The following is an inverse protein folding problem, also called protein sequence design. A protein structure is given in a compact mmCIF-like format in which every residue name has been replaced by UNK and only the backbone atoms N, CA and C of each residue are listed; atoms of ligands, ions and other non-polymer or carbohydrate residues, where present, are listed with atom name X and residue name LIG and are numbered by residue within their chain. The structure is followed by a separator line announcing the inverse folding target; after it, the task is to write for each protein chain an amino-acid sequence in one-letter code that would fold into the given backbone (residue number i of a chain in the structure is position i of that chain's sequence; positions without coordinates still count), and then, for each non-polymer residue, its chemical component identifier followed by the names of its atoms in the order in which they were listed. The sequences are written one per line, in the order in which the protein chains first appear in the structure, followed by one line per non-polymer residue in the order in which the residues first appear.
data_IF_467432461902
#
_entry.id   IF_467432461902
#
_cell.length_a   1.000
_cell.length_b   1.000
_cell.length_c   1.000
_cell.angle_alpha   90.00
_cell.angle_beta   90.00
_cell.angle_gamma   90.00
#
_symmetry.space_group_name_H-M   'P 1'
#
loop_
_entity.id
_entity.type
_entity.pdbx_description
1 polymer ?
#
# COMPACT_ATOMS: atom_id res chain seq x y z
N UNK A 1 15.57 16.32 -2.99
CA UNK A 1 16.35 15.58 -1.93
C UNK A 1 15.74 15.47 -0.70
N UNK A 2 15.70 14.24 0.11
CA UNK A 2 15.33 14.00 1.08
C UNK A 2 16.49 14.95 2.26
N UNK A 3 15.84 15.47 2.77
CA UNK A 3 16.67 16.27 4.30
C UNK A 3 16.84 15.33 5.58
N UNK A 4 16.86 14.04 5.09
CA UNK A 4 16.71 12.72 5.98
C UNK A 4 18.47 12.80 6.64
N UNK A 5 18.88 12.76 8.21
CA UNK A 5 19.74 12.24 8.17
C UNK A 5 19.90 10.82 8.24
N UNK A 6 21.77 10.36 8.23
CA UNK A 6 22.12 8.79 8.61
C UNK A 6 21.61 8.14 9.61
N UNK A 7 21.01 9.11 10.57
CA UNK A 7 20.38 8.31 11.74
C UNK A 7 18.69 8.28 11.83
N UNK A 8 18.25 8.99 11.10
CA UNK A 8 16.94 9.11 10.90
C UNK A 8 16.31 7.77 9.66
N UNK A 9 17.29 8.19 8.28
CA UNK A 9 17.50 6.86 7.69
C UNK A 9 17.15 5.30 8.81
N UNK A 10 18.37 5.29 10.17
CA UNK A 10 18.53 4.18 9.92
C UNK A 10 16.80 3.75 11.36
N UNK A 11 16.70 4.38 11.62
CA UNK A 11 15.30 4.96 12.50
C UNK A 11 14.23 4.50 11.37
N UNK A 12 14.00 4.66 10.41
CA UNK A 12 13.06 4.56 9.37
C UNK A 12 13.24 3.12 9.04
N UNK A 13 14.25 2.55 8.47
CA UNK A 13 14.51 1.54 8.37
C UNK A 13 13.80 0.06 9.55
N UNK A 14 14.47 0.38 10.68
CA UNK A 14 14.57 -0.52 11.81
C UNK A 14 12.64 -0.54 11.99
N UNK A 15 12.24 0.49 11.65
CA UNK A 15 10.68 0.34 12.38
C UNK A 15 9.62 -0.17 11.11
N UNK A 16 10.03 0.12 9.75
CA UNK A 16 9.31 -0.23 8.91
C UNK A 16 9.66 -2.05 8.90
N UNK A 17 10.55 -2.43 8.94
CA UNK A 17 10.72 -3.85 9.43
C UNK A 17 10.04 -4.79 10.69
N UNK A 18 9.70 -3.92 11.55
CA UNK A 18 9.25 -4.68 12.83
C UNK A 18 8.32 -3.52 13.82
N UNK A 19 7.15 -4.01 14.19
CA UNK A 19 6.45 -3.66 15.05
C UNK A 19 7.87 -3.56 16.45
N UNK A 20 8.16 -2.69 16.64
CA UNK A 20 8.79 -1.95 17.73
C UNK A 20 8.52 -1.28 18.69
N UNK A 21 8.46 -1.34 20.03
CA UNK A 21 7.64 -0.61 21.27
C UNK A 21 9.21 1.03 21.39
N UNK A 22 8.90 2.09 21.60
CA UNK A 22 10.48 3.00 21.96
C UNK A 22 11.29 3.19 22.42
N UNK A 23 11.16 1.66 23.40
CA UNK A 23 12.34 1.75 24.45
C UNK A 23 13.59 0.66 23.79
N UNK A 24 12.72 -0.56 22.79
CA UNK A 24 13.58 -1.41 21.58
C UNK A 24 14.15 -0.54 20.65
N UNK A 25 13.48 0.46 20.01
CA UNK A 25 14.10 1.57 18.71
C UNK A 25 15.29 1.74 19.29
N UNK A 26 14.74 3.13 20.88
CA UNK A 26 16.19 3.35 21.40
C UNK A 26 17.24 3.03 21.63
N UNK A 27 17.41 1.15 22.10
CA UNK A 27 18.37 0.27 22.45
C UNK A 27 19.03 -0.14 20.77
N UNK A 28 18.08 -0.45 19.93
CA UNK A 28 18.16 -0.69 18.58
C UNK A 28 19.44 0.26 17.70
N UNK A 29 19.20 1.51 18.02
CA UNK A 29 19.94 2.88 17.81
C UNK A 29 20.67 3.30 19.08
N UNK A 30 21.32 3.09 19.87
CA UNK A 30 21.96 2.96 20.79
C UNK A 30 21.66 4.23 21.11
N UNK A 31 20.23 4.93 21.04
CA UNK A 31 19.61 6.09 21.61
C UNK A 31 19.32 6.41 23.31
N UNK A 32 19.18 7.62 24.13
CA UNK A 32 18.22 7.37 25.23
C UNK A 32 16.42 8.03 24.26
N UNK A 33 15.73 7.01 25.40
CA UNK A 33 14.30 7.06 24.68
C UNK A 33 13.30 8.46 24.55
N UNK A 34 14.28 8.79 25.33
CA UNK A 34 13.03 10.54 25.41
C UNK A 34 13.52 11.30 23.77
N UNK A 35 15.16 11.40 23.13
CA UNK A 35 15.29 11.69 22.07
C UNK A 35 15.04 10.82 20.78
N UNK A 36 15.00 9.93 21.31
CA UNK A 36 14.12 8.72 20.09
C UNK A 36 12.76 9.18 20.13
N UNK A 37 12.18 9.43 20.92
CA UNK A 37 10.49 9.58 20.54
C UNK A 37 10.23 11.15 20.09
N UNK A 38 11.21 12.09 20.60
CA UNK A 38 11.17 13.35 19.98
C UNK A 38 11.23 13.02 18.49
N UNK A 39 12.77 12.13 18.03
CA UNK A 39 12.84 11.94 16.52
C UNK A 39 11.49 11.32 15.76
N UNK A 40 11.21 10.35 16.65
CA UNK A 40 9.89 9.65 16.01
C UNK A 40 9.02 10.41 15.88
N UNK A 41 8.30 11.37 16.85
CA UNK A 41 7.53 12.12 16.20
C UNK A 41 7.80 13.47 15.52
N UNK A 42 8.52 13.84 15.35
CA UNK A 42 9.07 14.63 14.40
C UNK A 42 9.40 13.95 12.74
N UNK A 43 9.88 12.72 12.65
CA UNK A 43 9.44 12.00 11.12
C UNK A 43 7.91 11.96 10.89
N UNK A 44 7.40 11.51 11.60
CA UNK A 44 5.59 11.44 11.73
C UNK A 44 5.00 12.99 11.65
N UNK A 45 5.62 13.80 12.00
CA UNK A 45 4.67 15.33 11.68
C UNK A 45 5.31 15.63 10.31
N UNK A 46 6.29 15.26 9.79
CA UNK A 46 7.25 15.47 8.98
C UNK A 46 6.44 15.38 7.46
N UNK A 47 5.68 13.73 7.82
CA UNK A 47 5.07 13.45 6.70
C UNK A 47 5.70 11.93 6.57
N UNK A 48 6.99 11.34 6.87
CA UNK A 48 7.61 10.41 6.50
C UNK A 48 7.02 9.22 6.95
N UNK A 49 7.07 9.39 7.72
CA UNK A 49 5.45 8.11 8.25
C UNK A 49 4.26 8.36 8.23
N UNK A 50 3.88 7.85 7.07
CA UNK A 50 2.42 7.92 6.45
C UNK A 50 1.35 7.42 7.56
N UNK A 51 1.83 6.42 7.99
CA UNK A 51 0.77 5.85 9.35
C UNK A 51 1.04 4.47 9.53
N UNK A 52 1.04 4.07 10.95
CA UNK A 52 1.29 2.38 11.62
C UNK A 52 0.34 1.58 11.43
N UNK A 53 0.14 0.12 10.78
CA UNK A 53 -0.91 -0.70 10.50
C UNK A 53 -0.47 -2.03 11.20
N UNK A 54 -1.27 -2.56 11.76
CA UNK A 54 -1.11 -3.91 12.00
C UNK A 54 -1.69 -4.64 10.88
N UNK A 55 -0.76 -5.73 10.20
CA UNK A 55 -1.09 -6.41 9.01
C UNK A 55 -1.67 -7.87 9.31
N UNK A 56 -2.92 -7.88 8.90
CA UNK A 56 -3.73 -9.33 9.06
C UNK A 56 -3.99 -10.48 8.77
N UNK A 57 -3.12 -11.44 9.33
CA UNK A 57 -3.55 -12.90 8.14
C UNK A 57 -5.26 -12.60 7.61
N UNK A 58 -4.78 -12.72 6.46
CA UNK A 58 -6.02 -12.43 5.77
C UNK A 58 -6.87 -14.22 5.69
N UNK A 59 -5.63 -15.23 5.10
CA UNK A 59 -6.24 -16.86 5.40
C UNK A 59 -6.79 -16.93 6.47
N UNK A 60 -6.11 -16.95 7.67
CA UNK A 60 -6.71 -16.98 8.81
C UNK A 60 -7.81 -16.89 9.29
N UNK A 61 -8.66 -15.51 8.95
CA UNK A 61 -9.58 -14.55 8.61
C UNK A 61 -10.89 -15.14 7.91
N UNK A 62 -10.12 -15.95 6.77
CA UNK A 62 -11.45 -16.37 5.79
C UNK A 62 -11.34 -15.72 4.41
N UNK A 63 -10.74 -15.04 4.65
CA UNK A 63 -10.25 -14.45 3.26
C UNK A 63 -9.48 -15.43 2.25
N UNK A 64 -9.77 -16.28 1.85
CA UNK A 64 -8.99 -17.35 1.26
C UNK A 64 -8.49 -16.31 -0.29
N UNK A 65 -9.19 -15.81 -1.07
CA UNK A 65 -9.26 -15.65 -2.49
C UNK A 65 -8.26 -13.89 -2.16
N UNK A 66 -7.48 -13.40 -3.10
CA UNK A 66 -6.67 -12.64 -3.41
C UNK A 66 -6.78 -12.24 -4.83
N UNK A 67 -7.48 -11.67 -5.42
CA UNK A 67 -7.35 -11.27 -6.85
C UNK A 67 -6.65 -9.76 -7.35
N UNK A 68 -5.90 -9.54 -8.19
CA UNK A 68 -5.46 -8.57 -9.08
C UNK A 68 -6.68 -8.44 -10.35
N UNK A 69 -7.31 -7.20 -9.93
CA UNK A 69 -8.36 -7.27 -10.66
C UNK A 69 -8.04 -5.66 -12.08
N UNK A 70 -7.29 -5.92 -12.92
CA UNK A 70 -7.58 -4.67 -14.33
C UNK A 70 -8.77 -4.39 -14.63
N UNK A 71 -8.92 -3.03 -14.49
CA UNK A 71 -10.39 -2.53 -14.95
C UNK A 71 -9.99 -1.28 -16.23
N UNK A 72 -10.14 -0.95 -17.23
CA UNK A 72 -10.39 -0.18 -18.28
C UNK A 72 -12.13 0.46 -17.81
N UNK A 73 -11.67 1.66 -18.08
CA UNK A 73 -13.28 2.66 -18.22
C UNK A 73 -13.33 3.08 -19.17
N UNK A 74 -14.35 3.55 -19.78
CA UNK A 74 -14.81 4.06 -20.84
C UNK A 74 -14.55 5.71 -21.00
N UNK A 75 -13.85 6.48 -21.98
CA UNK A 75 -14.21 7.86 -21.63
C UNK A 75 -15.14 8.41 -22.33
N UNK A 76 -15.97 9.39 -21.64
CA UNK A 76 -17.16 9.62 -21.66
C UNK A 76 -16.58 11.18 -22.23
N UNK A 77 -17.25 11.67 -23.46
CA UNK A 77 -17.36 13.57 -23.56
C UNK A 77 -18.01 13.63 -22.68
N UNK A 78 -17.76 14.99 -21.80
CA UNK A 78 -18.09 15.86 -20.79
C UNK A 78 -18.67 15.18 -19.57
N UNK A 79 -18.30 13.75 -19.09
CA UNK A 79 -18.67 12.92 -18.18
C UNK A 79 -17.29 12.51 -17.47
N UNK A 80 -17.11 12.93 -16.38
CA UNK A 80 -15.97 12.46 -15.28
C UNK A 80 -15.95 11.00 -15.01
N UNK A 81 -15.82 10.04 -16.04
CA UNK A 81 -15.99 8.98 -15.47
C UNK A 81 -15.07 8.01 -14.59
N UNK A 82 -13.89 8.21 -14.53
CA UNK A 82 -12.90 8.03 -13.91
C UNK A 82 -13.12 8.53 -11.89
N UNK A 83 -13.89 9.62 -11.81
CA UNK A 83 -13.89 10.24 -10.89
C UNK A 83 -15.23 9.46 -10.41
N UNK A 84 -15.84 9.10 -10.87
CA UNK A 84 -17.09 8.68 -10.44
C UNK A 84 -16.81 7.09 -10.08
N UNK A 85 -15.95 6.50 -11.22
CA UNK A 85 -15.37 5.10 -10.37
C UNK A 85 -14.60 5.18 -9.35
N UNK A 86 -13.84 6.38 -9.19
CA UNK A 86 -12.94 6.27 -7.76
C UNK A 86 -13.85 6.49 -6.72
N UNK A 87 -14.83 7.13 -6.98
CA UNK A 87 -15.60 6.86 -5.50
C UNK A 87 -16.76 6.16 -5.28
N UNK A 88 -17.04 5.28 -6.31
CA UNK A 88 -17.16 3.81 -6.00
C UNK A 88 -16.85 2.47 -5.81
N UNK A 89 -15.75 2.78 -6.13
CA UNK A 89 -14.17 1.69 -5.65
C UNK A 89 -14.09 1.99 -4.47
N UNK A 90 -14.06 3.33 -3.45
CA UNK A 90 -13.45 3.51 -2.30
C UNK A 90 -14.81 3.51 -1.56
N UNK A 91 -15.70 2.62 -1.64
CA UNK A 91 -16.97 2.39 -0.87
C UNK A 91 -16.91 1.20 -0.94
N UNK A 92 -15.99 0.48 -1.44
CA UNK A 92 -16.40 -1.45 -2.01
C UNK A 92 -15.08 -1.89 -0.40
N UNK A 93 -15.58 -2.28 0.14
CA UNK A 93 -14.69 -2.90 1.58
C UNK A 93 -13.97 -4.27 0.76
N UNK A 94 -14.44 -5.13 0.15
CA UNK A 94 -13.92 -6.11 -0.91
C UNK A 94 -12.70 -5.77 -1.17
N UNK A 95 -11.98 -4.04 -1.56
CA UNK A 95 -11.49 -3.31 -2.76
C UNK A 95 -10.33 -3.14 -1.76
N UNK A 96 -9.20 -3.43 -1.29
CA UNK A 96 -8.08 -3.26 0.05
C UNK A 96 -6.84 -2.38 -0.53
N UNK A 97 -6.94 -2.05 -2.02
CA UNK A 97 -6.03 -1.34 -2.83
C UNK A 97 -6.72 -1.50 -4.16
N UNK A 98 -6.65 0.41 -4.64
CA UNK A 98 -6.76 1.10 -5.87
C UNK A 98 -5.72 2.07 -6.50
N UNK A 99 -5.26 1.21 -7.91
CA UNK A 99 -4.06 2.48 -8.24
C UNK A 99 -4.20 2.84 -9.77
N UNK A 100 -4.10 4.02 -9.97
CA UNK A 100 -4.37 4.29 -11.23
C UNK A 100 -3.07 3.73 -12.39
N UNK A 101 -3.03 3.42 -12.87
CA UNK A 101 -1.66 2.89 -13.94
C UNK A 101 -1.62 3.36 -15.66
N UNK A 102 -0.17 3.33 -15.85
CA UNK A 102 -0.65 3.07 -17.55
C UNK A 102 -0.41 2.18 -17.95
N UNK A 103 -0.74 2.15 -19.38
CA UNK A 103 -0.53 0.67 -19.69
C UNK A 103 -2.12 0.22 -20.26
N UNK A 104 -2.01 -0.71 -20.55
CA UNK A 104 -3.51 -1.49 -21.01
C UNK A 104 -5.28 -0.84 -20.20
N UNK A 105 -4.86 -1.58 -18.94
CA UNK A 105 -5.47 -1.12 -17.95
C UNK A 105 -5.73 1.00 -17.02
N UNK A 106 -6.70 1.14 -16.87
CA UNK A 106 -6.63 2.31 -16.42
C UNK A 106 -6.23 2.19 -14.98
N UNK A 107 -7.32 1.41 -14.20
CA UNK A 107 -6.68 0.83 -13.05
C UNK A 107 -6.68 -0.72 -12.74
N UNK A 108 -6.18 -0.72 -11.68
CA UNK A 108 -6.06 -1.94 -10.74
C UNK A 108 -6.19 -2.26 -9.35
N UNK A 109 -6.55 -3.12 -9.05
CA UNK A 109 -7.64 -3.33 -7.84
C UNK A 109 -6.54 -4.56 -7.16
N UNK A 110 -6.97 -4.58 -5.97
CA UNK A 110 -6.21 -5.87 -4.58
C UNK A 110 -8.22 -5.93 -4.57
N UNK A 111 -8.51 -7.28 -4.43
CA UNK A 111 -9.85 -7.67 -4.12
C UNK A 111 -9.38 -8.83 -3.46
N UNK A 112 -10.38 -9.03 -2.12
CA UNK A 112 -10.27 -9.96 -1.12
C UNK A 112 -12.05 -10.98 -1.23
N UNK A 113 -11.73 -11.40 -0.96
CA UNK A 113 -13.42 -12.80 -0.77
C UNK A 113 -12.77 -14.14 -0.07
N UNK A 114 -14.47 -14.24 0.63
CA UNK A 114 -13.56 -15.81 1.42
C UNK A 114 -13.61 -17.04 0.29
N UNK A 115 -14.13 -17.08 -0.84
CA UNK A 115 -13.99 -17.96 -1.52
C UNK A 115 -14.55 -17.19 -3.48
N UNK A 116 -14.39 -18.51 -3.87
CA UNK A 116 -14.16 -17.95 -5.48
C UNK A 116 -15.42 -18.09 -5.72
N UNK A 117 -16.51 -18.55 -5.28
CA UNK A 117 -17.92 -18.25 -5.35
C UNK A 117 -18.57 -16.64 -5.18
N UNK A 118 -17.86 -16.29 -4.11
CA UNK A 118 -18.00 -15.06 -3.63
C UNK A 118 -17.71 -14.19 -4.10
N UNK A 119 -16.06 -14.05 -4.45
CA UNK A 119 -15.53 -13.44 -5.95
C UNK A 119 -16.35 -12.77 -7.18
N UNK A 120 -16.98 -13.86 -7.55
CA UNK A 120 -17.39 -14.47 -8.89
C UNK A 120 -18.60 -13.41 -8.71
N UNK A 121 -19.13 -13.90 -7.52
CA UNK A 121 -20.89 -13.23 -7.55
C UNK A 121 -20.38 -11.11 -7.34
N UNK A 122 -19.14 -11.09 -6.33
CA UNK A 122 -18.91 -9.81 -6.35
C UNK A 122 -18.55 -9.03 -7.88
N UNK A 123 -17.65 -9.74 -8.63
CA UNK A 123 -17.24 -9.37 -9.84
C UNK A 123 -18.59 -9.02 -10.81
N UNK A 124 -19.53 -9.99 -11.09
CA UNK A 124 -20.70 -9.88 -11.67
C UNK A 124 -21.24 -9.02 -11.39
N UNK A 125 -21.92 -8.64 -9.98
CA UNK A 125 -22.95 -7.97 -9.58
C UNK A 125 -22.48 -6.37 -9.46
N UNK A 126 -21.15 -6.01 -8.87
CA UNK A 126 -20.74 -4.89 -8.54
C UNK A 126 -19.25 -4.69 -9.49
N UNK A 127 -18.40 -4.86 -9.48
CA UNK A 127 -17.32 -4.37 -10.39
C UNK A 127 -17.87 -4.77 -11.86
N UNK A 128 -18.47 -4.86 -12.27
CA UNK A 128 -18.36 -4.83 -13.67
C UNK A 128 -19.44 -3.82 -14.18
N UNK A 129 -20.37 -3.50 -12.63
CA UNK A 129 -21.55 -2.59 -12.71
C UNK A 129 -21.24 -1.29 -12.20
N UNK A 130 -19.63 -1.13 -11.81
CA UNK A 130 -19.37 0.37 -11.42
C UNK A 130 -19.33 1.50 -13.06
N UNK A 131 -19.41 2.15 -12.78
CA UNK A 131 -19.54 3.75 -13.72
C UNK A 131 -18.44 3.27 -14.31
N UNK A 132 -18.22 3.80 -16.18
CA UNK A 132 -17.95 3.64 -17.00
C UNK A 132 -16.78 2.10 -17.29
N UNK A 133 -17.00 1.10 -16.29
CA UNK A 133 -16.30 -0.09 -16.62
C UNK A 133 -16.93 -0.72 -17.68
N UNK A 134 -15.59 -0.65 -19.38
CA UNK A 134 -15.49 -1.28 -20.17
C UNK A 134 -14.98 -2.42 -20.43
N UNK A 135 -13.94 -3.14 -20.11
CA UNK A 135 -13.34 -4.19 -19.71
C UNK A 135 -12.52 -4.42 -18.27
N UNK A 136 -12.88 -5.82 -18.03
CA UNK A 136 -12.26 -6.30 -16.39
C UNK A 136 -11.59 -7.54 -16.83
N UNK A 137 -10.63 -7.61 -16.29
CA UNK A 137 -9.71 -9.09 -16.30
C UNK A 137 -9.39 -9.30 -14.31
N UNK A 138 -9.60 -10.28 -14.15
CA UNK A 138 -8.79 -10.92 -13.09
C UNK A 138 -8.11 -11.95 -12.91
N UNK A 139 -6.95 -11.88 -12.00
CA UNK A 139 -5.97 -12.63 -12.27
C UNK A 139 -5.82 -12.50 -10.58
N UNK A 140 -5.91 -14.39 -10.05
CA UNK A 140 -6.07 -14.63 -8.77
C UNK A 140 -4.62 -14.95 -8.24
N UNK A 141 -4.26 -14.38 -7.21
CA UNK A 141 -2.82 -15.02 -6.68
C UNK A 141 -2.79 -16.09 -5.86
N UNK A 142 -1.96 -17.12 -6.91
CA UNK A 142 -2.05 -18.65 -6.10
C UNK A 142 -0.93 -18.34 -4.97
N UNK A 143 0.66 -18.07 -5.26
CA UNK A 143 1.34 -18.16 -3.98
C UNK A 143 1.85 -16.87 -4.05
N UNK A 144 2.22 -16.39 -3.20
CA UNK A 144 2.26 -14.58 -2.31
C UNK A 144 4.50 -15.16 -2.44
N UNK A 145 5.30 -15.00 -3.10
CA UNK A 145 6.87 -14.96 -3.26
C UNK A 145 7.22 -13.68 -2.37
N UNK A 146 6.72 -12.26 -2.77
CA UNK A 146 6.85 -11.64 -2.16
C UNK A 146 6.27 -10.53 -1.61
N UNK A 147 5.81 -10.35 -0.04
CA UNK A 147 4.61 -9.03 0.24
C UNK A 147 5.36 -8.04 1.56
N UNK A 148 5.94 -7.51 1.29
CA UNK A 148 6.55 -6.39 1.47
C UNK A 148 6.44 -4.61 1.74
N UNK A 149 5.79 -4.56 2.63
CA UNK A 149 5.85 -2.62 2.76
C UNK A 149 7.01 -1.81 2.81
N UNK A 150 8.26 -2.70 3.26
CA UNK A 150 9.38 -2.15 2.89
C UNK A 150 10.42 -1.69 1.63
N UNK A 151 10.37 -0.10 2.61
CA UNK A 151 11.06 0.95 1.02
C UNK A 151 12.73 0.25 0.94
N UNK A 152 13.77 0.27 0.07
CA UNK A 152 14.89 0.07 0.25
C UNK A 152 15.73 1.20 0.52
N UNK A 153 15.34 1.93 1.95
CA UNK A 153 16.38 2.59 2.38
C UNK A 153 17.89 2.59 2.37
N UNK A 154 18.42 1.61 1.95
CA UNK A 154 19.83 1.56 2.05
C UNK A 154 20.40 1.77 0.58
N UNK A 155 19.72 2.16 -0.11
CA UNK A 155 19.61 2.84 -1.63
C UNK A 155 20.15 4.59 -1.10
N UNK A 156 18.55 4.96 -1.13
CA UNK A 156 18.79 6.62 -0.65
C UNK A 156 20.08 6.94 0.69
N UNK A 157 20.43 5.64 1.37
CA UNK A 157 21.92 5.98 2.32
C UNK A 157 23.19 6.04 1.69
N UNK A 158 23.05 5.14 0.48
CA UNK A 158 24.33 5.40 -0.57
C UNK A 158 24.53 6.24 -0.99
N UNK A 159 23.26 6.89 -1.76
CA UNK A 159 23.13 8.30 -2.51
C UNK A 159 23.57 9.80 -2.07
N UNK A 160 23.06 9.81 -0.39
CA UNK A 160 23.36 10.69 0.69
C UNK A 160 24.74 10.52 0.78
N UNK A 161 25.39 9.23 0.84
CA UNK A 161 27.07 9.60 1.20
C UNK A 161 27.91 9.66 0.15
N UNK A 162 27.28 9.54 -1.33
CA UNK A 162 28.21 9.94 -2.43
C UNK A 162 28.03 11.79 -3.07
N UNK A 163 26.85 11.66 -2.04
CA UNK A 163 26.58 13.17 -2.75
C UNK A 163 27.80 14.30 -1.15
N UNK A 164 27.95 13.57 -0.76
CA UNK A 164 28.97 14.34 0.50
C UNK A 164 30.37 14.30 -0.02
N UNK A 165 30.97 14.12 -0.70
CA UNK A 165 32.14 13.25 -1.56
C UNK A 165 32.36 14.84 -2.68
#
# INVERSE_FOLDING_TARGET
MTDLSTGELRMLAVIQENHVTNVELAERLGMAPSPCLRRMKALKDQGYIERTVSILNRRKLGFEILAQVEIKVMQIPGRAVDEEFRRAVAREAPVISCYVVSGWADFVLKVVAPSMEEYSRYARTVLVRMPGVQDMRSSFVLESVKDSTALPLESLRRQLKGNAS
#
